data_IF_118193803851
#
_entry.id   IF_118193803851
#
_cell.length_a   1.000
_cell.length_b   1.000
_cell.length_c   1.000
_cell.angle_alpha   90.00
_cell.angle_beta   90.00
_cell.angle_gamma   90.00
#
_symmetry.space_group_name_H-M   'P 1'
#
loop_
_entity.id
_entity.type
_entity.pdbx_description
1 polymer ?
#
# COMPACT_ATOMS: atom_id res chain seq x y z
N UNK A 1 32.63 34.77 -35.91
CA UNK A 1 32.50 33.31 -35.93
C UNK A 1 34.16 32.75 -35.60
N UNK A 2 34.43 32.22 -34.54
CA UNK A 2 35.95 31.64 -34.20
C UNK A 2 35.32 30.34 -33.72
N UNK A 3 35.24 28.94 -33.86
CA UNK A 3 35.05 27.87 -33.27
C UNK A 3 36.31 27.74 -32.54
N UNK A 4 36.18 26.77 -31.68
CA UNK A 4 37.03 26.03 -30.57
C UNK A 4 37.02 25.16 -30.54
N UNK A 5 37.88 24.16 -30.60
CA UNK A 5 37.98 22.32 -31.08
C UNK A 5 37.63 21.34 -30.24
N UNK A 6 36.85 20.92 -29.95
CA UNK A 6 36.85 19.69 -29.20
C UNK A 6 37.67 18.84 -30.29
N UNK A 7 38.50 18.50 -29.25
CA UNK A 7 39.43 16.63 -29.64
C UNK A 7 39.54 15.60 -28.80
N UNK A 8 38.15 14.75 -29.46
CA UNK A 8 37.88 13.24 -29.20
C UNK A 8 39.40 12.17 -29.43
N UNK A 9 39.55 11.55 -28.05
CA UNK A 9 40.58 10.74 -28.15
C UNK A 9 39.85 8.96 -28.71
N UNK A 10 40.26 8.45 -29.70
CA UNK A 10 40.24 7.20 -30.05
C UNK A 10 40.56 5.89 -30.14
N UNK A 11 40.25 5.11 -29.28
CA UNK A 11 40.50 3.45 -29.25
C UNK A 11 40.14 3.05 -30.09
N UNK A 12 41.17 2.37 -30.74
CA UNK A 12 40.67 1.05 -32.24
C UNK A 12 40.40 -0.20 -31.28
N UNK A 13 39.51 -1.46 -31.91
CA UNK A 13 39.50 -2.51 -31.66
C UNK A 13 39.11 -3.05 -32.35
N UNK A 14 40.16 -3.98 -32.37
CA UNK A 14 40.05 -5.03 -33.89
C UNK A 14 39.27 -5.94 -34.70
N UNK A 15 37.70 -5.12 -34.87
CA UNK A 15 36.91 -5.58 -36.18
C UNK A 15 36.22 -3.95 -36.76
N UNK A 16 36.53 -4.33 -38.01
CA UNK A 16 36.68 -2.65 -38.56
C UNK A 16 34.70 -2.40 -38.64
N UNK A 17 34.46 -2.22 -37.49
CA UNK A 17 32.87 -2.13 -37.50
C UNK A 17 33.10 -0.26 -36.47
N UNK A 18 32.76 0.78 -37.01
CA UNK A 18 32.45 1.87 -36.00
C UNK A 18 31.30 1.28 -35.51
N UNK A 19 31.65 1.00 -33.88
CA UNK A 19 30.58 1.36 -32.95
C UNK A 19 30.39 2.70 -32.30
N UNK A 20 30.14 3.51 -32.92
CA UNK A 20 29.93 4.81 -32.24
C UNK A 20 28.67 4.69 -31.50
N UNK A 21 28.83 4.23 -30.10
CA UNK A 21 28.13 4.38 -28.86
C UNK A 21 27.60 6.08 -29.20
N UNK A 22 26.41 6.11 -29.27
CA UNK A 22 26.42 7.64 -29.15
C UNK A 22 26.04 8.13 -27.60
N UNK A 23 26.55 9.09 -27.40
CA UNK A 23 27.26 9.90 -26.46
C UNK A 23 25.98 10.24 -25.16
N UNK A 24 24.65 9.86 -26.11
CA UNK A 24 23.39 10.01 -24.89
C UNK A 24 23.11 8.84 -24.53
N UNK A 25 23.54 7.81 -24.75
CA UNK A 25 23.29 6.17 -24.39
C UNK A 25 24.05 6.62 -22.93
N UNK A 26 25.19 6.63 -22.86
CA UNK A 26 26.34 6.61 -21.25
C UNK A 26 25.53 7.39 -20.61
N UNK A 27 25.42 8.77 -21.08
CA UNK A 27 24.56 10.28 -20.17
C UNK A 27 23.53 9.50 -19.51
N UNK A 28 22.54 8.82 -20.00
CA UNK A 28 21.26 8.25 -19.68
C UNK A 28 21.39 7.15 -18.85
N UNK A 29 22.65 6.12 -18.79
CA UNK A 29 22.48 5.27 -18.27
C UNK A 29 23.05 5.78 -16.94
N UNK A 30 24.32 6.96 -16.89
CA UNK A 30 25.01 7.68 -15.37
C UNK A 30 23.70 8.10 -14.78
N UNK A 31 22.49 8.72 -15.55
CA UNK A 31 21.87 9.52 -15.01
C UNK A 31 20.85 8.53 -14.27
N UNK A 32 20.45 7.03 -15.06
CA UNK A 32 19.35 6.36 -14.30
C UNK A 32 20.16 6.01 -13.20
N UNK A 33 21.21 5.21 -13.26
CA UNK A 33 22.14 4.78 -12.43
C UNK A 33 22.16 5.33 -10.70
N UNK A 34 22.17 7.18 -11.15
CA UNK A 34 22.47 8.06 -10.34
C UNK A 34 20.72 8.37 -9.44
N UNK A 35 19.90 7.97 -10.45
CA UNK A 35 18.14 7.96 -9.70
C UNK A 35 17.95 6.82 -9.09
N UNK A 36 18.44 5.55 -9.73
CA UNK A 36 17.90 4.13 -8.89
C UNK A 36 19.18 4.79 -7.41
N UNK A 37 20.01 5.36 -7.21
CA UNK A 37 20.93 4.96 -5.59
C UNK A 37 19.88 5.93 -5.14
N UNK A 38 19.76 6.99 -5.41
CA UNK A 38 19.18 7.96 -4.67
C UNK A 38 17.53 7.52 -4.05
N UNK A 39 16.81 6.65 -5.13
CA UNK A 39 15.99 6.05 -4.88
C UNK A 39 15.89 5.16 -3.60
N UNK A 40 16.76 4.75 -3.57
CA UNK A 40 17.26 3.44 -2.82
C UNK A 40 17.36 3.73 -1.74
N UNK A 41 18.23 5.18 -1.39
CA UNK A 41 18.73 6.06 -0.24
C UNK A 41 17.61 6.17 0.50
N UNK A 42 16.27 6.71 0.18
CA UNK A 42 15.10 7.27 0.54
C UNK A 42 14.10 6.53 0.83
N UNK A 43 13.74 5.07 -0.08
CA UNK A 43 13.26 3.57 0.91
C UNK A 43 14.05 3.51 1.60
N UNK A 44 15.41 3.35 1.94
CA UNK A 44 16.04 2.94 3.51
C UNK A 44 15.79 4.13 4.87
N UNK A 45 15.90 5.24 4.26
CA UNK A 45 15.37 6.25 5.22
C UNK A 45 14.16 6.11 5.78
N UNK A 46 12.97 6.24 4.33
CA UNK A 46 11.66 6.28 5.00
C UNK A 46 11.42 4.58 5.79
N UNK A 47 11.72 3.73 5.20
CA UNK A 47 11.78 2.42 5.99
C UNK A 47 11.91 2.73 7.27
N UNK A 48 13.03 2.86 7.58
CA UNK A 48 13.87 3.39 9.15
C UNK A 48 12.85 4.36 9.76
N UNK A 49 12.84 5.30 8.99
CA UNK A 49 11.67 5.98 9.74
C UNK A 49 10.23 5.77 10.24
N UNK A 50 9.52 4.93 9.26
CA UNK A 50 8.16 4.21 10.09
C UNK A 50 8.41 3.44 10.54
N UNK A 51 9.72 2.21 10.90
CA UNK A 51 9.88 1.24 11.61
C UNK A 51 9.85 2.02 13.31
N UNK A 52 10.60 3.04 13.13
CA UNK A 52 10.91 3.94 14.71
C UNK A 52 9.70 4.46 15.15
N UNK A 53 9.05 5.13 14.38
CA UNK A 53 7.79 5.96 14.61
C UNK A 53 6.73 4.86 15.73
N UNK A 54 6.52 3.69 14.71
CA UNK A 54 5.62 2.65 15.23
C UNK A 54 6.38 2.23 16.99
N UNK A 55 7.63 2.49 16.88
CA UNK A 55 8.35 1.59 18.05
C UNK A 55 8.15 2.38 18.89
N UNK A 56 8.01 3.66 18.86
CA UNK A 56 7.90 5.01 19.84
C UNK A 56 5.98 5.09 20.53
N UNK A 57 5.33 4.56 19.71
CA UNK A 57 4.25 4.81 19.86
C UNK A 57 3.73 3.53 19.93
N UNK A 58 4.68 2.30 20.69
CA UNK A 58 4.60 1.31 21.55
C UNK A 58 3.62 -0.02 20.88
N UNK A 59 3.99 0.47 19.48
CA UNK A 59 2.54 -1.03 18.24
C UNK A 59 4.31 -1.84 17.66
N UNK A 60 3.91 -2.95 17.93
CA UNK A 60 4.52 -3.97 17.19
C UNK A 60 4.80 -3.92 15.50
N UNK A 61 5.82 -4.15 15.28
CA UNK A 61 5.62 -3.99 14.35
C UNK A 61 6.37 -4.94 13.51
N UNK A 62 5.43 -5.94 12.82
CA UNK A 62 6.14 -7.18 11.79
C UNK A 62 6.57 -6.54 10.51
N UNK A 63 7.79 -7.16 10.53
CA UNK A 63 8.04 -6.83 8.77
C UNK A 63 7.95 -8.55 8.16
N UNK A 64 7.38 -8.45 6.97
CA UNK A 64 6.73 -9.34 6.26
C UNK A 64 8.16 -9.28 4.50
N UNK A 65 8.53 -9.82 4.09
CA UNK A 65 9.03 -10.43 3.13
C UNK A 65 8.30 -10.45 1.96
N UNK A 66 8.32 -9.55 0.78
CA UNK A 66 7.34 -9.48 0.00
C UNK A 66 8.24 -9.23 -1.25
N UNK A 67 8.04 -10.55 -2.55
CA UNK A 67 8.91 -9.51 -3.49
C UNK A 67 8.98 -8.87 -4.71
N UNK A 68 7.40 -8.23 -4.32
CA UNK A 68 6.74 -6.76 -4.88
C UNK A 68 6.94 -5.74 -4.16
N UNK A 69 7.57 -5.38 -2.74
CA UNK A 69 7.76 -4.53 -2.22
C UNK A 69 9.12 -4.27 -1.48
N UNK A 70 9.54 -2.73 -1.97
CA UNK A 70 10.82 -2.32 -1.29
C UNK A 70 10.73 -2.99 0.26
N UNK A 71 9.56 -2.46 1.05
CA UNK A 71 9.26 -2.86 2.31
C UNK A 71 8.10 -3.38 2.54
N UNK A 72 7.55 -4.17 3.48
CA UNK A 72 6.23 -4.25 4.15
C UNK A 72 6.14 -4.84 4.94
N UNK A 73 5.21 -3.46 5.90
CA UNK A 73 5.15 -3.82 7.81
C UNK A 73 3.53 -3.82 8.22
N UNK A 74 3.43 -4.75 8.62
CA UNK A 74 1.69 -4.91 9.49
C UNK A 74 2.16 -4.54 10.82
N UNK A 75 1.14 -3.73 11.38
CA UNK A 75 1.15 -2.95 12.31
C UNK A 75 -0.03 -3.17 12.99
N UNK A 76 -0.59 -3.03 14.14
CA UNK A 76 -1.76 -2.86 14.57
C UNK A 76 -1.62 -1.56 15.47
N UNK A 77 -2.76 -1.10 14.87
CA UNK A 77 -3.06 0.76 14.89
C UNK A 77 -4.06 0.35 15.38
N UNK A 78 -4.06 1.06 16.95
CA UNK A 78 -6.00 1.10 17.60
C UNK A 78 -6.26 0.03 17.77
N UNK A 79 -7.64 -0.13 16.86
CA UNK A 79 -8.46 -1.76 16.72
C UNK A 79 -7.96 -2.42 15.27
N UNK A 80 -7.68 -1.96 14.59
CA UNK A 80 -7.08 -3.11 13.44
C UNK A 80 -5.69 -3.14 13.12
N UNK A 81 -5.70 -3.82 12.38
CA UNK A 81 -4.35 -4.03 11.41
C UNK A 81 -3.87 -3.41 10.47
N UNK A 82 -3.05 -3.00 9.79
CA UNK A 82 -2.73 -2.30 8.15
C UNK A 82 -1.45 -2.55 7.94
N UNK A 83 -1.74 -2.87 6.94
CA UNK A 83 -0.41 -3.19 5.71
C UNK A 83 0.25 -1.72 5.17
N UNK A 84 1.60 -0.98 5.72
CA UNK A 84 2.63 -0.35 5.44
C UNK A 84 3.50 -0.89 3.88
N UNK A 85 3.25 -0.52 3.03
CA UNK A 85 3.77 -1.11 1.82
C UNK A 85 4.63 0.09 0.83
N UNK A 86 6.15 -0.38 0.73
CA UNK A 86 6.30 0.43 -0.62
C UNK A 86 6.45 -0.56 -1.50
N UNK A 87 5.58 -0.34 -2.83
CA UNK A 87 5.74 -1.46 -3.78
C UNK A 87 7.41 -0.83 -4.32
N UNK A 88 7.76 -1.73 -5.22
CA UNK A 88 8.81 -2.02 -5.98
C UNK A 88 8.78 -0.69 -7.30
N UNK A 89 9.72 -0.12 -7.12
CA UNK A 89 9.84 1.28 -7.80
C UNK A 89 9.01 2.02 -7.83
N UNK A 90 8.23 2.75 -7.16
CA UNK A 90 7.06 3.15 -6.46
C UNK A 90 7.60 4.36 -5.70
N UNK A 91 7.63 5.50 -5.97
CA UNK A 91 7.72 6.85 -5.16
C UNK A 91 7.02 7.43 -4.41
N UNK A 92 6.15 5.65 -3.54
CA UNK A 92 4.84 6.01 -2.48
C UNK A 92 5.04 5.13 -1.42
N UNK A 93 4.60 5.40 -0.14
CA UNK A 93 4.32 4.27 0.36
C UNK A 93 2.62 4.13 0.45
N UNK A 94 2.20 2.76 0.45
CA UNK A 94 0.63 2.21 0.42
C UNK A 94 0.42 2.26 2.08
N UNK A 95 -0.63 2.51 2.71
CA UNK A 95 -1.23 2.29 3.50
C UNK A 95 -2.44 1.78 3.15
N UNK A 96 -2.38 0.40 4.10
CA UNK A 96 -3.73 0.05 3.83
C UNK A 96 -4.61 -0.94 5.21
N UNK A 97 -5.83 -1.26 4.73
CA UNK A 97 -6.09 -1.99 5.95
C UNK A 97 -7.39 -2.89 5.31
N UNK A 98 -7.00 -3.84 5.46
CA UNK A 98 -8.24 -5.01 5.03
C UNK A 98 -8.80 -5.88 5.88
N UNK A 99 -10.34 -5.72 5.69
CA UNK A 99 -11.21 -6.53 6.84
C UNK A 99 -12.10 -7.25 6.38
N UNK A 100 -12.29 -8.09 7.01
CA UNK A 100 -13.26 -9.23 6.26
C UNK A 100 -14.79 -9.36 6.76
N UNK A 101 -15.59 -9.73 6.33
CA UNK A 101 -17.28 -9.45 7.15
C UNK A 101 -17.36 -10.81 7.44
N UNK A 102 -17.48 -10.43 9.14
CA UNK A 102 -17.73 -11.89 9.53
C UNK A 102 -18.56 -12.61 9.24
N UNK A 103 -18.73 -14.22 9.34
CA UNK A 103 -19.96 -14.83 9.28
C UNK A 103 -21.28 -14.41 9.88
N UNK A 104 -21.35 -13.71 11.17
CA UNK A 104 -22.59 -13.50 11.57
C UNK A 104 -23.15 -12.40 10.19
N UNK A 105 -22.53 -11.57 10.00
CA UNK A 105 -22.63 -10.60 9.26
C UNK A 105 -23.24 -11.11 8.20
N UNK A 106 -22.77 -12.19 7.12
CA UNK A 106 -23.09 -13.20 5.86
C UNK A 106 -23.85 -13.88 6.14
N UNK A 107 -24.27 -14.19 7.57
CA UNK A 107 -25.94 -15.04 7.47
C UNK A 107 -26.80 -13.93 6.87
N UNK A 108 -27.02 -12.86 7.47
CA UNK A 108 -27.93 -11.37 7.16
C UNK A 108 -27.82 -10.79 6.02
N UNK A 109 -26.77 -10.74 5.28
CA UNK A 109 -25.98 -10.08 4.24
C UNK A 109 -26.50 -10.29 3.09
N UNK A 110 -27.90 -9.83 1.97
CA UNK A 110 -28.66 -10.33 1.36
C UNK A 110 -27.69 -10.06 0.08
N UNK A 111 -27.82 -10.07 -1.50
CA UNK A 111 -27.56 -9.56 -2.25
C UNK A 111 -27.92 -7.66 -2.50
N UNK A 112 -29.44 -7.29 -2.27
CA UNK A 112 -29.90 -6.48 -1.98
C UNK A 112 -29.01 -5.68 -0.45
N UNK A 113 -28.83 -6.03 0.34
CA UNK A 113 -28.02 -5.19 1.71
C UNK A 113 -26.71 -5.32 0.66
N UNK A 114 -26.07 -6.03 0.53
CA UNK A 114 -25.31 -5.92 -0.07
C UNK A 114 -24.63 -4.85 -1.27
N UNK A 115 -25.55 -4.79 -1.96
CA UNK A 115 -25.15 -3.04 -3.10
C UNK A 115 -25.91 -2.25 -2.46
N UNK A 116 -26.58 -2.17 -1.52
CA UNK A 116 -27.09 -1.26 -0.65
C UNK A 116 -25.49 -0.56 0.43
N UNK A 117 -25.13 -1.29 0.69
CA UNK A 117 -23.68 -1.22 1.62
C UNK A 117 -22.45 -0.93 0.88
N UNK A 118 -22.05 -1.73 -0.24
CA UNK A 118 -21.11 -0.97 -1.37
C UNK A 118 -21.71 0.58 -1.88
N UNK A 119 -22.84 0.87 -1.70
CA UNK A 119 -23.30 2.24 -2.62
C UNK A 119 -22.86 3.24 -1.36
N UNK A 120 -23.37 2.78 -0.13
CA UNK A 120 -23.11 4.04 0.92
C UNK A 120 -21.92 3.98 1.09
N UNK A 121 -21.28 2.75 1.23
CA UNK A 121 -19.36 2.81 1.69
C UNK A 121 -18.90 3.65 0.67
N UNK A 122 -19.13 3.02 -0.94
CA UNK A 122 -18.59 4.08 -1.54
C UNK A 122 -18.74 5.69 -2.20
N UNK A 123 -19.97 5.96 -1.91
CA UNK A 123 -20.51 7.33 -1.53
C UNK A 123 -19.75 7.88 -0.54
N UNK A 124 -19.80 7.43 0.59
CA UNK A 124 -18.80 7.89 1.87
C UNK A 124 -16.68 7.95 1.70
N UNK A 125 -16.42 6.96 0.25
CA UNK A 125 -15.16 7.29 0.29
C UNK A 125 -14.83 8.20 -0.64
N UNK A 126 -15.90 8.65 -1.74
CA UNK A 126 -15.63 9.57 -2.59
C UNK A 126 -15.53 11.07 -1.74
N UNK A 127 -17.06 10.81 -1.23
CA UNK A 127 -17.04 12.81 -0.17
C UNK A 127 -16.08 12.43 0.56
N UNK A 128 -15.18 11.90 0.94
CA UNK A 128 -13.45 11.74 2.05
C UNK A 128 -12.60 11.59 1.79
N UNK A 129 -12.73 11.72 0.38
CA UNK A 129 -11.25 11.15 -0.39
C UNK A 129 -10.57 10.08 -0.07
N UNK A 130 -11.22 8.85 0.03
CA UNK A 130 -10.39 7.95 0.54
C UNK A 130 -10.70 6.82 -0.75
N UNK A 131 -9.39 5.76 -0.44
CA UNK A 131 -9.57 4.65 -1.74
C UNK A 131 -9.94 3.84 -0.69
N UNK A 132 -11.32 3.27 -1.56
CA UNK A 132 -11.70 1.87 -1.19
C UNK A 132 -12.09 0.79 -2.23
N UNK A 133 -11.76 -0.36 -2.16
CA UNK A 133 -12.41 -1.13 -2.68
C UNK A 133 -12.75 -2.97 -2.05
N UNK A 134 -13.46 -3.23 -2.89
CA UNK A 134 -14.21 -4.42 -2.41
C UNK A 134 -13.33 -5.81 -2.43
N UNK A 135 -13.11 -7.07 -1.60
CA UNK A 135 -12.71 -7.98 -2.31
C UNK A 135 -13.94 -8.60 -2.76
N UNK A 136 -13.63 -9.27 -3.78
CA UNK A 136 -14.58 -10.62 -3.98
C UNK A 136 -14.13 -11.83 -3.88
N UNK A 137 -14.87 -12.67 -3.51
CA UNK A 137 -14.09 -14.60 -3.77
C UNK A 137 -14.06 -14.42 -5.39
N UNK A 138 -12.74 -15.46 -5.32
CA UNK A 138 -12.77 -15.52 -6.86
C UNK A 138 -13.49 -16.87 -7.07
N UNK A 139 -13.92 -17.03 -8.35
CA UNK A 139 -14.62 -18.30 -8.57
C UNK A 139 -14.09 -19.28 -8.88
N UNK A 140 -14.19 -20.49 -7.74
CA UNK A 140 -13.45 -21.98 -7.95
C UNK A 140 -12.57 -21.37 -7.43
N UNK A 141 -11.87 -20.90 -6.09
CA UNK A 141 -11.27 -21.11 -5.48
C UNK A 141 -11.17 -22.07 -4.14
N UNK A 142 -9.96 -22.66 -4.22
CA UNK A 142 -10.38 -23.84 -2.57
C UNK A 142 -10.57 -23.41 -1.60
N UNK A 143 -11.33 -23.56 -0.73
CA UNK A 143 -11.41 -23.73 0.86
C UNK A 143 -10.24 -23.78 1.24
N UNK A 144 -9.34 -22.91 1.53
CA UNK A 144 -8.44 -22.61 2.31
C UNK A 144 -7.01 -22.12 1.94
N UNK A 145 -6.99 -21.66 1.00
CA UNK A 145 -5.62 -20.61 -0.13
C UNK A 145 -6.01 -19.70 -0.49
N UNK A 146 -6.39 -18.07 0.74
CA UNK A 146 -7.21 -17.19 -0.44
C UNK A 146 -7.93 -16.58 0.81
N UNK A 147 -8.19 -15.28 0.89
CA UNK A 147 -8.64 -14.22 1.57
C UNK A 147 -10.01 -14.58 1.76
N UNK A 148 -10.64 -14.95 3.02
CA UNK A 148 -11.66 -15.74 3.12
C UNK A 148 -12.83 -14.77 2.91
N UNK A 149 -13.58 -15.31 1.89
CA UNK A 149 -15.28 -14.41 1.58
C UNK A 149 -14.71 -13.64 1.03
N UNK A 150 -16.02 -12.26 1.61
CA UNK A 150 -16.03 -10.79 0.94
C UNK A 150 -15.35 -9.86 1.85
N UNK A 151 -15.23 -9.00 1.45
CA UNK A 151 -14.69 -7.92 2.27
C UNK A 151 -14.25 -6.56 1.89
N UNK A 152 -13.72 -5.66 2.40
CA UNK A 152 -13.46 -4.27 1.44
C UNK A 152 -11.65 -4.00 2.49
N UNK A 153 -11.06 -3.47 1.48
CA UNK A 153 -9.69 -2.37 1.79
C UNK A 153 -9.79 -1.03 1.83
N UNK A 154 -9.11 -0.35 2.68
CA UNK A 154 -9.62 0.92 2.69
C UNK A 154 -7.88 1.34 2.53
N UNK A 155 -7.67 1.94 2.04
CA UNK A 155 -6.07 2.62 1.17
C UNK A 155 -5.87 4.13 1.06
N UNK A 156 -4.83 4.75 1.24
CA UNK A 156 -4.32 5.97 1.03
C UNK A 156 -2.64 5.97 0.72
N UNK A 157 -1.98 7.13 0.10
CA UNK A 157 -0.92 6.99 -0.51
C UNK A 157 0.11 8.18 0.13
N UNK A 158 1.13 8.11 0.64
CA UNK A 158 1.84 9.12 1.09
C UNK A 158 3.01 9.17 0.17
N UNK A 159 3.69 9.52 -0.87
CA UNK A 159 4.33 10.25 -1.80
C UNK A 159 5.37 10.40 -1.13
N UNK A 160 7.28 10.53 -1.56
CA UNK A 160 7.90 10.54 -0.86
C UNK A 160 8.59 11.50 -0.48
N UNK A 161 8.12 12.47 -1.75
CA UNK A 161 8.37 14.36 -1.05
C UNK A 161 7.71 14.93 -0.31
N UNK A 162 6.33 14.12 -0.23
CA UNK A 162 5.23 14.54 1.37
C UNK A 162 5.48 13.58 2.65
N UNK A 163 6.11 13.08 2.45
CA UNK A 163 6.78 11.57 3.42
C UNK A 163 6.81 12.18 4.86
N UNK A 164 6.14 12.52 6.06
CA UNK A 164 6.41 12.87 7.06
C UNK A 164 5.54 11.96 8.06
N UNK A 165 6.33 12.11 9.43
CA UNK A 165 5.47 11.05 10.86
C UNK A 165 4.32 11.66 10.99
N UNK A 166 4.34 13.09 10.79
CA UNK A 166 2.78 13.91 11.03
C UNK A 166 1.50 13.11 9.87
N UNK A 167 2.12 13.16 8.77
CA UNK A 167 1.64 12.98 7.75
C UNK A 167 1.21 11.05 7.92
N UNK A 168 1.95 10.46 8.59
CA UNK A 168 2.11 9.05 8.52
C UNK A 168 0.73 8.64 9.39
N UNK A 169 0.74 9.35 10.95
CA UNK A 169 -0.21 9.78 11.71
C UNK A 169 -1.16 9.34 11.19
N UNK A 170 -1.50 10.87 10.23
CA UNK A 170 -3.09 11.44 9.88
C UNK A 170 -3.45 10.22 8.66
N UNK A 171 -2.78 10.27 8.04
CA UNK A 171 -3.30 9.35 7.18
C UNK A 171 -4.06 7.82 8.32
N UNK A 172 -2.69 7.01 8.98
CA UNK A 172 -3.33 6.21 9.40
C UNK A 172 -4.92 6.22 10.40
N UNK A 173 -4.57 7.63 11.19
CA UNK A 173 -5.93 8.32 11.67
C UNK A 173 -7.34 8.15 10.97
N UNK A 174 -7.29 8.80 9.54
CA UNK A 174 -7.95 9.11 8.80
C UNK A 174 -8.37 7.67 8.38
N UNK A 175 -7.54 6.68 8.06
CA UNK A 175 -7.96 5.18 7.34
C UNK A 175 -8.84 4.12 8.65
N UNK A 176 -8.55 4.60 9.71
CA UNK A 176 -8.98 3.34 10.80
C UNK A 176 -10.49 4.35 10.77
N UNK A 177 -10.96 5.92 11.05
CA UNK A 177 -11.80 6.49 10.73
C UNK A 177 -12.64 5.96 9.52
N UNK A 178 -12.33 5.52 9.03
CA UNK A 178 -12.62 5.02 7.26
C UNK A 178 -13.36 3.40 7.68
N UNK A 179 -12.10 2.61 8.20
CA UNK A 179 -12.17 1.42 8.76
C UNK A 179 -14.12 1.11 9.29
N UNK A 180 -13.73 2.07 10.46
CA UNK A 180 -14.71 2.11 11.89
C UNK A 180 -16.35 2.64 11.18
N UNK A 181 -16.05 3.53 9.98
CA UNK A 181 -17.60 3.76 9.48
C UNK A 181 -17.80 3.19 8.64
N UNK A 182 -16.81 2.03 7.64
CA UNK A 182 -17.42 1.16 6.87
C UNK A 182 -18.34 0.35 7.91
N UNK A 183 -17.74 -0.55 8.49
CA UNK A 183 -18.39 -1.09 9.82
C UNK A 183 -19.30 -0.89 10.43
N UNK A 184 -19.74 0.65 10.62
CA UNK A 184 -21.01 0.91 10.89
C UNK A 184 -22.02 1.19 9.93
N UNK A 185 -21.87 1.36 8.58
CA UNK A 185 -22.58 1.21 7.95
C UNK A 185 -23.07 -0.13 7.52
N UNK A 186 -22.34 -1.31 7.84
CA UNK A 186 -22.33 -2.46 7.63
C UNK A 186 -23.53 -3.08 8.55
N UNK A 187 -23.17 -2.75 9.90
CA UNK A 187 -24.09 -2.79 10.73
C UNK A 187 -25.06 -2.14 10.98
N UNK A 188 -25.39 -1.15 10.13
CA UNK A 188 -27.07 -0.36 10.06
C UNK A 188 -27.71 -1.19 9.76
N UNK A 189 -26.81 -1.87 8.25
CA UNK A 189 -27.70 -2.26 7.05
C UNK A 189 -28.44 -3.92 7.58
N UNK A 190 -27.32 -4.28 8.26
CA UNK A 190 -27.43 -5.69 8.76
C UNK A 190 -28.31 -5.50 10.24
N UNK A 191 -28.49 -4.59 10.89
CA UNK A 191 -29.39 -4.38 11.72
C UNK A 191 -28.85 -5.26 13.65
N UNK A 192 -27.48 -5.56 13.07
CA UNK A 192 -26.41 -5.63 14.08
C UNK A 192 -25.87 -4.77 15.00
N UNK A 193 -26.55 -5.06 16.08
CA UNK A 193 -25.58 -3.63 17.19
C UNK A 193 -24.32 -4.48 17.21
N UNK A 194 -23.40 -3.59 16.75
CA UNK A 194 -21.88 -4.17 16.96
C UNK A 194 -21.77 -4.85 18.14
N UNK A 195 -20.58 -6.14 17.44
CA UNK A 195 -20.31 -6.78 18.26
C UNK A 195 -19.25 -6.30 18.81
N UNK A 196 -18.52 -6.83 20.04
CA UNK A 196 -17.05 -7.14 20.83
C UNK A 196 -16.30 -7.50 19.65
N UNK A 197 -15.43 -6.60 18.82
CA UNK A 197 -14.14 -7.41 17.79
C UNK A 197 -13.00 -8.42 18.73
N UNK A 198 -13.13 -9.42 17.80
CA UNK A 198 -12.64 -10.35 18.77
C UNK A 198 -11.20 -9.88 19.07
N UNK A 199 -10.53 -9.98 19.93
CA UNK A 199 -9.11 -10.05 20.28
C UNK A 199 -8.27 -11.11 19.79
N UNK A 200 -8.32 -11.45 18.20
CA UNK A 200 -8.07 -12.65 17.56
C UNK A 200 -6.38 -11.88 17.22
N UNK A 201 -5.73 -12.03 18.46
CA UNK A 201 -3.93 -11.82 18.26
C UNK A 201 -3.54 -12.95 17.05
N UNK A 202 -3.63 -13.36 15.79
CA UNK A 202 -3.29 -14.17 15.36
C UNK A 202 -3.17 -13.43 13.74
N UNK A 203 -2.23 -13.41 13.00
CA UNK A 203 -1.59 -13.54 11.26
C UNK A 203 -2.39 -12.99 10.32
N UNK A 204 -3.62 -12.90 10.41
CA UNK A 204 -4.30 -12.79 9.47
C UNK A 204 -5.12 -11.56 9.25
N UNK A 205 -5.99 -11.65 8.32
CA UNK A 205 -6.75 -9.89 7.92
C UNK A 205 -7.60 -10.16 9.30
N UNK A 206 -8.00 -8.63 9.51
CA UNK A 206 -8.72 -7.85 10.75
C UNK A 206 -10.22 -8.68 10.68
N UNK A 207 -10.85 -9.27 11.47
CA UNK A 207 -12.22 -9.53 11.32
C UNK A 207 -13.00 -8.73 12.36
N UNK A 208 -14.57 -8.58 11.87
CA UNK A 208 -14.96 -7.80 12.61
C UNK A 208 -16.48 -8.78 12.55
N UNK A 209 -16.68 -8.88 14.32
CA UNK A 209 -17.83 -9.76 14.65
C UNK A 209 -18.91 -8.66 14.71
#
# INVERSE_FOLDING_TARGET
MRTDQSRAMAMYNGSGTMVTQPLSEKSELEAQAGEKEMASEESERIKASVKEWFSREGTKVESISNPRAEFLFKVKFMRFFFSVVRPNEQQHIQVESQVMISPQHLKVLTAEKMREFQMQVLKFSFENGINLGFIQPRPGQPKGQGPPGPGFVVSDRIYDDGFSEDRLWQTMRRLHSAVDMAIAILNEITGQKGGKVPDTTQEGPSYYT
#
